data_IF_554469447209
#
_entry.id   IF_554469447209
#
_cell.length_a   1.000
_cell.length_b   1.000
_cell.length_c   1.000
_cell.angle_alpha   90.00
_cell.angle_beta   90.00
_cell.angle_gamma   90.00
#
_symmetry.space_group_name_H-M   'P 1'
#
loop_
_entity.id
_entity.type
_entity.pdbx_description
1 polymer ?
#
# COMPACT_ATOMS: atom_id res chain seq x y z
N UNK A 1 -0.83 -1.03 13.22
CA UNK A 1 -0.16 0.82 13.46
C UNK A 1 1.05 -0.06 13.80
N UNK A 2 1.71 1.73 13.02
CA UNK A 2 3.57 1.45 12.97
C UNK A 2 3.98 1.21 14.58
N UNK A 3 4.93 0.47 14.53
CA UNK A 3 6.04 0.52 16.24
C UNK A 3 6.39 2.18 15.82
N UNK A 4 7.47 2.24 15.03
CA UNK A 4 8.38 3.64 14.74
C UNK A 4 6.96 4.92 14.07
N UNK A 5 7.99 5.83 14.97
CA UNK A 5 6.74 7.23 14.22
C UNK A 5 6.97 7.73 12.89
N UNK A 6 5.89 7.05 12.08
CA UNK A 6 5.60 6.91 10.30
C UNK A 6 5.26 8.19 10.08
N UNK A 7 5.40 9.12 9.23
CA UNK A 7 4.34 10.02 8.60
C UNK A 7 3.73 9.63 7.67
N UNK A 8 2.38 9.82 8.06
CA UNK A 8 1.20 9.23 7.28
C UNK A 8 0.49 10.66 6.28
N UNK A 9 0.44 10.59 5.26
CA UNK A 9 -0.55 11.69 4.34
C UNK A 9 -1.69 10.87 3.77
N UNK A 10 -2.27 11.70 3.33
CA UNK A 10 -4.06 11.48 2.49
C UNK A 10 -3.06 11.51 1.77
N UNK A 11 -4.13 10.85 0.77
CA UNK A 11 -3.75 10.73 -0.89
C UNK A 11 -5.01 11.57 -1.38
N UNK A 12 -4.87 12.96 -1.88
CA UNK A 12 -5.94 13.20 -2.29
C UNK A 12 -6.81 13.32 -4.06
N UNK A 13 -7.76 13.84 -4.51
CA UNK A 13 -7.82 13.26 -5.83
C UNK A 13 -8.56 12.34 -6.14
N UNK A 14 -9.37 11.62 -4.93
CA UNK A 14 -10.46 10.44 -4.74
C UNK A 14 -11.61 10.93 -4.40
N UNK A 15 -12.67 10.28 -4.49
CA UNK A 15 -14.10 9.87 -3.95
C UNK A 15 -13.99 9.02 -2.52
N UNK A 16 -14.18 9.61 -1.83
CA UNK A 16 -14.31 9.00 -0.21
C UNK A 16 -14.49 7.18 -0.75
N UNK A 17 -15.76 6.67 -1.23
CA UNK A 17 -15.62 5.19 -1.79
C UNK A 17 -14.61 4.96 -2.68
N UNK A 18 -13.74 5.59 -3.64
CA UNK A 18 -12.84 5.33 -4.32
C UNK A 18 -11.51 4.93 -3.24
N UNK A 19 -11.39 5.80 -2.41
CA UNK A 19 -10.52 5.75 -1.26
C UNK A 19 -10.87 4.87 -0.06
N UNK A 20 -11.99 4.45 -0.04
CA UNK A 20 -12.18 2.84 0.42
C UNK A 20 -12.25 1.74 -0.28
N UNK A 21 -12.50 1.71 -1.70
CA UNK A 21 -11.93 0.33 -2.38
C UNK A 21 -10.58 0.02 -2.43
N UNK A 22 -10.01 1.23 -2.87
CA UNK A 22 -8.52 0.64 -2.76
C UNK A 22 -7.72 0.92 -1.44
N UNK A 23 -8.17 1.42 -0.43
CA UNK A 23 -7.61 0.83 0.98
C UNK A 23 -7.63 -0.88 1.18
N UNK A 24 -9.18 -1.19 1.08
CA UNK A 24 -9.68 -2.51 1.06
C UNK A 24 -8.64 -3.30 0.11
N UNK A 25 -8.66 -3.26 -0.94
CA UNK A 25 -7.74 -3.92 -2.02
C UNK A 25 -6.01 -4.33 -1.19
N UNK A 26 -5.73 -2.80 -0.84
CA UNK A 26 -4.08 -3.18 -0.35
C UNK A 26 -4.21 -3.90 0.55
N UNK A 27 -5.58 -3.83 1.84
CA UNK A 27 -5.51 -4.33 3.01
C UNK A 27 -5.86 -6.48 2.66
N UNK A 28 -6.56 -6.20 1.58
CA UNK A 28 -6.20 -7.70 1.06
C UNK A 28 -5.03 -8.39 1.05
N UNK A 29 -4.25 -7.63 -0.24
CA UNK A 29 -2.70 -7.97 -0.19
C UNK A 29 -2.11 -7.91 0.86
N UNK A 30 -2.13 -7.40 1.39
CA UNK A 30 -0.92 -7.12 3.04
C UNK A 30 -1.80 -8.42 3.34
N UNK A 31 -2.49 -8.80 3.38
CA UNK A 31 -3.11 -10.07 4.57
C UNK A 31 -2.69 -11.53 3.94
N UNK A 32 -2.89 -11.28 2.72
CA UNK A 32 -2.57 -12.57 1.37
C UNK A 32 -1.03 -12.73 1.97
N UNK A 33 -0.30 -11.50 1.74
CA UNK A 33 1.37 -11.56 2.14
C UNK A 33 2.00 -12.25 3.36
N UNK A 34 1.24 -11.79 4.30
CA UNK A 34 1.28 -12.20 5.31
C UNK A 34 0.95 -13.77 5.69
N UNK A 35 -0.19 -14.38 5.18
CA UNK A 35 -0.54 -15.62 5.38
C UNK A 35 0.63 -16.22 4.34
N UNK A 36 1.20 -16.23 3.55
CA UNK A 36 1.87 -16.93 2.60
C UNK A 36 3.38 -16.64 2.49
N UNK A 37 3.82 -15.76 3.14
CA UNK A 37 5.43 -15.27 3.31
C UNK A 37 5.61 -14.57 4.71
N UNK A 38 5.39 -15.36 5.44
CA UNK A 38 5.45 -15.76 6.55
C UNK A 38 7.04 -14.94 7.17
N UNK A 39 7.12 -13.61 7.97
CA UNK A 39 7.90 -13.52 8.30
C UNK A 39 9.20 -12.42 6.96
N UNK A 40 8.96 -12.39 6.05
CA UNK A 40 9.09 -12.07 4.96
C UNK A 40 8.98 -10.46 5.24
N UNK A 41 9.79 -9.16 4.99
CA UNK A 41 9.25 -7.69 4.64
C UNK A 41 8.24 -7.79 3.42
N UNK A 42 7.71 -6.72 3.06
CA UNK A 42 7.17 -6.39 1.53
C UNK A 42 7.10 -4.47 1.94
N UNK A 43 7.22 -4.98 0.46
CA UNK A 43 7.04 -3.31 0.09
C UNK A 43 5.85 -3.34 -1.35
N UNK A 44 5.19 -1.76 -1.28
CA UNK A 44 4.36 -1.34 -2.86
C UNK A 44 5.03 -2.39 -3.80
N UNK A 45 6.02 -1.99 -4.37
CA UNK A 45 6.42 -3.20 -5.29
C UNK A 45 6.39 -4.42 -5.16
N UNK A 46 6.34 -5.18 -3.99
CA UNK A 46 6.19 -6.70 -4.15
C UNK A 46 4.61 -6.83 -4.19
N UNK A 47 3.66 -5.99 -3.87
CA UNK A 47 2.24 -6.23 -3.54
C UNK A 47 2.24 -5.86 -5.10
N UNK A 48 2.63 -4.72 -5.53
CA UNK A 48 1.17 -4.08 -7.32
C UNK A 48 2.55 -3.71 -8.05
N UNK A 49 3.70 -3.69 -7.84
CA UNK A 49 4.43 -4.07 -8.86
C UNK A 49 4.90 -4.96 -9.62
N UNK A 50 5.89 -5.08 -10.87
CA UNK A 50 6.71 -6.05 -11.73
C UNK A 50 5.78 -6.40 -12.51
N UNK A 51 5.43 -7.41 -12.76
CA UNK A 51 4.38 -8.17 -13.67
C UNK A 51 2.90 -7.61 -13.02
N UNK A 52 2.98 -7.17 -11.78
CA UNK A 52 1.15 -6.56 -11.48
C UNK A 52 0.98 -5.43 -11.52
N UNK A 53 1.79 -5.00 -12.63
CA UNK A 53 1.36 -3.42 -12.46
C UNK A 53 0.50 -2.88 -13.57
N UNK A 54 -0.35 -3.52 -14.13
CA UNK A 54 -1.52 -3.45 -14.46
C UNK A 54 -2.22 -3.42 -13.37
N UNK A 55 -3.05 -1.95 -13.24
CA UNK A 55 -4.11 -2.30 -12.26
C UNK A 55 -5.65 -1.60 -13.06
N UNK A 56 -5.67 -1.94 -14.32
CA UNK A 56 -6.72 -2.18 -15.11
C UNK A 56 -7.98 -3.23 -14.13
N UNK A 57 -9.16 -2.80 -14.00
CA UNK A 57 -10.10 -3.51 -13.34
C UNK A 57 -9.69 -3.83 -12.09
N UNK A 58 -9.23 -3.14 -11.07
CA UNK A 58 -8.65 -3.00 -9.50
C UNK A 58 -9.08 -1.86 -9.17
N UNK A 59 -9.40 -1.76 -7.64
CA UNK A 59 -9.30 -0.46 -6.94
C UNK A 59 -8.44 0.56 -7.27
N UNK A 60 -7.46 -0.17 -8.02
CA UNK A 60 -5.71 0.92 -8.03
C UNK A 60 -5.96 1.51 -9.76
N UNK A 61 -6.90 1.41 -10.43
CA UNK A 61 -6.59 2.02 -11.28
C UNK A 61 -7.46 3.81 -11.41
N UNK A 62 -8.16 3.77 -9.97
CA UNK A 62 -8.85 5.14 -9.87
C UNK A 62 -7.82 6.47 -9.37
N UNK A 63 -6.43 5.63 -8.81
CA UNK A 63 -5.45 6.01 -8.13
C UNK A 63 -4.50 6.67 -9.30
N UNK A 64 -4.88 5.33 -10.22
CA UNK A 64 -3.66 6.25 -11.68
C UNK A 64 -4.52 7.33 -12.03
N UNK A 65 -5.81 6.61 -12.61
CA UNK A 65 -6.91 8.04 -13.24
C UNK A 65 -7.27 8.35 -13.35
N UNK A 66 -6.72 9.24 -11.82
CA UNK A 66 -7.53 10.96 -11.74
C UNK A 66 -5.87 11.14 -11.82
N UNK A 67 -4.71 10.97 -12.23
CA UNK A 67 -3.42 11.64 -12.70
C UNK A 67 -3.72 12.10 -14.35
N UNK A 68 -4.39 10.83 -15.08
CA UNK A 68 -4.41 11.10 -16.66
C UNK A 68 -5.65 12.32 -16.63
N UNK A 69 -6.38 12.36 -15.56
CA UNK A 69 -7.95 13.55 -15.36
C UNK A 69 -7.06 14.91 -15.43
N UNK A 70 -5.92 14.88 -14.58
CA UNK A 70 -5.45 15.74 -14.29
C UNK A 70 -4.27 16.45 -15.51
N UNK A 71 -4.20 15.72 -16.92
CA UNK A 71 -3.93 15.83 -18.00
C UNK A 71 -2.30 15.37 -17.71
N UNK A 72 -1.69 14.12 -16.43
CA UNK A 72 -0.36 13.66 -16.53
C UNK A 72 -0.29 12.97 -17.88
N UNK A 73 1.03 12.84 -18.29
CA UNK A 73 1.29 11.93 -19.30
C UNK A 73 1.49 9.96 -18.54
N UNK A 74 1.08 9.16 -19.44
CA UNK A 74 1.28 7.79 -18.36
C UNK A 74 2.09 7.75 -17.75
N UNK A 75 3.34 7.98 -18.15
CA UNK A 75 4.61 7.69 -17.37
C UNK A 75 4.58 8.59 -16.50
N UNK A 76 4.61 9.89 -16.31
CA UNK A 76 3.97 10.67 -14.95
C UNK A 76 3.23 10.25 -13.91
N UNK A 77 1.77 10.09 -14.89
CA UNK A 77 0.71 9.18 -13.94
C UNK A 77 1.14 7.85 -13.25
N UNK A 78 1.90 6.84 -13.91
CA UNK A 78 2.26 5.78 -13.51
C UNK A 78 3.20 6.23 -12.60
N UNK A 79 4.21 7.32 -12.44
CA UNK A 79 5.11 7.47 -11.22
C UNK A 79 4.21 7.85 -9.34
N UNK A 80 3.62 8.77 -10.36
CA UNK A 80 2.63 9.52 -9.10
C UNK A 80 1.48 8.62 -8.58
N UNK A 81 0.89 7.64 -9.50
CA UNK A 81 0.17 6.44 -8.61
C UNK A 81 0.93 5.86 -7.91
N UNK A 82 1.89 5.54 -8.01
CA UNK A 82 2.96 4.77 -7.33
C UNK A 82 3.33 4.89 -5.85
N UNK A 83 3.14 6.48 -5.77
CA UNK A 83 3.86 7.21 -4.77
C UNK A 83 2.50 6.87 -3.78
N UNK A 84 1.57 7.63 -4.62
CA UNK A 84 -0.16 7.73 -3.49
C UNK A 84 -0.21 6.16 -3.58
N UNK A 85 -0.11 4.75 -4.23
CA UNK A 85 -0.55 3.33 -3.27
C UNK A 85 0.16 3.06 -1.83
N UNK A 86 1.78 3.62 -1.99
CA UNK A 86 2.82 4.14 -1.40
C UNK A 86 1.73 4.34 0.08
N UNK A 87 1.73 5.64 0.07
CA UNK A 87 1.19 6.52 1.26
C UNK A 87 -0.43 5.59 1.58
N UNK A 88 -1.36 5.58 0.90
CA UNK A 88 -2.32 4.43 0.98
C UNK A 88 -2.43 3.42 1.51
N UNK A 89 -0.73 2.53 1.53
CA UNK A 89 -0.47 1.14 1.93
C UNK A 89 -0.04 1.60 3.69
N UNK A 90 0.62 2.91 3.69
CA UNK A 90 0.71 3.52 5.47
C UNK A 90 -0.22 3.99 6.03
N UNK A 91 -1.26 4.39 5.54
CA UNK A 91 -2.18 4.90 6.12
C UNK A 91 -3.62 3.28 6.26
N UNK A 92 -3.09 1.91 5.80
CA UNK A 92 -3.97 1.12 6.07
C UNK A 92 -3.15 0.20 7.05
N UNK A 93 -1.55 0.02 7.02
CA UNK A 93 -1.05 -0.20 8.00
C UNK A 93 -0.97 0.33 9.46
N UNK A 94 -1.10 1.46 9.09
CA UNK A 94 -1.27 2.82 10.46
C UNK A 94 -2.71 2.03 10.94
N UNK A 95 -3.77 1.92 10.31
CA UNK A 95 -5.13 1.72 11.00
C UNK A 95 -5.57 0.32 11.40
N UNK A 96 -4.45 -0.58 11.01
CA UNK A 96 -4.71 -1.72 11.52
C UNK A 96 -4.22 -2.03 13.04
N UNK A 97 -5.44 -2.13 14.08
CA UNK A 97 -5.30 -2.30 15.48
C UNK A 97 -4.97 -3.44 16.09
N UNK A 98 -4.63 -4.66 15.42
CA UNK A 98 -4.39 -5.52 15.88
C UNK A 98 -2.93 -5.67 15.63
N UNK A 99 -2.15 -5.93 14.14
CA UNK A 99 -0.64 -5.37 13.88
C UNK A 99 -0.85 -4.22 14.30
N UNK A 100 1.05 -4.62 14.81
CA UNK A 100 2.11 -3.90 14.32
C UNK A 100 3.22 -3.92 13.82
N UNK A 101 3.26 -3.02 12.97
CA UNK A 101 4.49 -2.95 11.60
C UNK A 101 5.75 -2.11 11.90
N UNK A 102 7.03 -2.62 12.22
CA UNK A 102 8.45 -2.13 11.68
C UNK A 102 8.28 -1.65 9.92
N UNK A 103 8.92 -0.65 10.19
CA UNK A 103 9.47 -0.30 8.42
C UNK A 103 11.38 0.12 8.54
N UNK A 104 11.53 -0.28 7.03
CA UNK A 104 12.81 -0.28 6.97
C UNK A 104 13.29 -0.03 5.74
N UNK A 105 13.97 1.53 5.38
CA UNK A 105 14.29 2.28 3.94
C UNK A 105 15.78 0.93 3.22
N UNK A 106 15.50 0.33 2.36
CA UNK A 106 16.35 -0.41 1.53
C UNK A 106 16.47 0.37 0.48
N UNK A 107 17.86 1.06 0.36
CA UNK A 107 18.03 1.97 -1.32
C UNK A 107 16.60 2.83 -0.96
N UNK A 108 16.12 2.73 -2.49
CA UNK A 108 14.80 3.67 -2.91
C UNK A 108 13.72 3.30 -2.17
N UNK A 109 13.21 2.22 -1.56
CA UNK A 109 12.17 1.25 -1.51
C UNK A 109 11.97 1.28 0.25
N UNK A 110 11.06 1.33 0.28
CA UNK A 110 10.57 1.14 1.80
C UNK A 110 9.76 -0.10 2.08
N UNK A 111 10.65 -0.78 2.69
CA UNK A 111 9.55 -1.96 3.26
C UNK A 111 8.92 -1.99 4.49
N UNK A 112 8.50 -3.16 4.94
CA UNK A 112 7.21 -2.79 6.06
C UNK A 112 7.48 -5.04 6.79
N UNK A 113 7.46 -4.82 8.19
CA UNK A 113 7.62 -6.04 8.28
C UNK A 113 6.48 -5.86 9.84
N UNK A 114 5.43 -7.45 9.83
CA UNK A 114 4.52 -7.64 11.16
C UNK A 114 5.25 -7.91 11.94
N UNK A 115 5.50 -7.31 13.00
CA UNK A 115 5.85 -7.49 14.23
C UNK A 115 5.30 -8.51 15.20
N UNK A 116 5.71 -8.48 16.31
CA UNK A 116 4.91 -9.53 17.43
C UNK A 116 3.63 -10.47 17.16
N UNK A 117 4.12 -10.98 16.96
CA UNK A 117 2.84 -12.61 16.41
C UNK A 117 2.66 -13.33 17.33
N UNK A 118 3.79 -13.35 18.78
CA UNK A 118 2.96 -14.27 19.39
C UNK A 118 1.71 -14.41 19.91
N UNK A 119 1.18 -13.40 19.51
CA UNK A 119 -0.47 -13.43 20.63
C UNK A 119 -1.54 -14.14 19.42
N UNK A 120 -1.54 -15.30 18.51
CA UNK A 120 -1.96 -16.01 17.55
C UNK A 120 -2.11 -16.98 17.49
N UNK A 121 -1.04 -17.49 17.70
CA UNK A 121 -1.47 -19.13 18.35
C UNK A 121 -2.50 -19.98 19.21
N UNK A 122 -3.84 -19.88 18.84
CA UNK A 122 -4.53 -21.06 19.58
C UNK A 122 -4.10 -22.62 19.33
#
# INVERSE_FOLDING_TARGET
MFIDNEEIRRVHGLTEEQTKLAKSFIKGAVYCWLKNRTDEPFSVRDLFGGVNTDWQDTPLHDVWHKHIKEGKSNDEAHDLARTDVGWLLKTVLDEDKYRQFSSQKRELTKFYTWENRQDFEE
#
